data_IF_064838916530
#
_entry.id   IF_064838916530
#
_cell.length_a   1.000
_cell.length_b   1.000
_cell.length_c   1.000
_cell.angle_alpha   90.00
_cell.angle_beta   90.00
_cell.angle_gamma   90.00
#
_symmetry.space_group_name_H-M   'P 1'
#
loop_
_entity.id
_entity.type
_entity.pdbx_description
1 polymer ?
#
# COMPACT_ATOMS: atom_id res chain seq x y z
N UNK A 1 -27.83 -17.74 -40.77
CA UNK A 1 -28.11 -18.91 -39.33
C UNK A 1 -27.05 -18.39 -38.68
N UNK A 2 -26.56 -17.73 -37.40
CA UNK A 2 -25.81 -18.03 -36.58
C UNK A 2 -25.26 -19.37 -35.95
N UNK A 3 -23.99 -19.74 -36.22
CA UNK A 3 -23.45 -21.47 -35.73
C UNK A 3 -23.75 -21.24 -34.26
N UNK A 4 -24.20 -21.85 -33.84
CA UNK A 4 -24.19 -22.20 -32.09
C UNK A 4 -22.98 -22.46 -31.12
N UNK A 5 -22.52 -21.31 -30.71
CA UNK A 5 -21.09 -22.01 -30.24
C UNK A 5 -20.99 -23.26 -29.14
N UNK A 6 -20.79 -24.71 -29.50
CA UNK A 6 -20.90 -26.02 -28.43
C UNK A 6 -20.62 -25.24 -26.83
N UNK A 7 -21.46 -25.12 -26.45
CA UNK A 7 -21.21 -25.13 -24.78
C UNK A 7 -20.76 -26.43 -24.11
N UNK A 8 -19.39 -26.69 -23.92
CA UNK A 8 -19.32 -27.58 -23.59
C UNK A 8 -19.85 -27.68 -22.11
N UNK A 9 -20.22 -29.14 -21.87
CA UNK A 9 -20.97 -29.10 -20.74
C UNK A 9 -20.22 -28.47 -18.89
N UNK A 10 -18.91 -28.41 -19.05
CA UNK A 10 -18.13 -27.82 -17.94
C UNK A 10 -18.13 -26.42 -18.09
N UNK A 11 -19.12 -25.15 -18.79
CA UNK A 11 -18.74 -24.22 -18.71
C UNK A 11 -20.51 -23.37 -19.05
N UNK A 12 -20.80 -23.79 -17.75
CA UNK A 12 -22.17 -22.86 -17.63
C UNK A 12 -21.98 -21.95 -15.94
N UNK A 13 -23.24 -21.00 -15.94
CA UNK A 13 -23.01 -20.63 -14.55
C UNK A 13 -22.65 -20.75 -13.29
N UNK A 14 -22.26 -22.22 -13.25
CA UNK A 14 -22.14 -22.48 -11.94
C UNK A 14 -21.07 -23.31 -11.83
N UNK A 15 -20.47 -23.21 -12.97
CA UNK A 15 -19.00 -24.16 -12.89
C UNK A 15 -17.98 -23.06 -11.96
N UNK A 16 -17.17 -24.29 -11.66
CA UNK A 16 -16.03 -23.65 -11.15
C UNK A 16 -14.75 -23.86 -11.54
N UNK A 17 -14.92 -24.12 -12.89
CA UNK A 17 -13.51 -24.80 -13.76
C UNK A 17 -13.10 -23.52 -14.09
N UNK A 18 -11.83 -23.63 -14.10
CA UNK A 18 -11.07 -22.24 -14.38
C UNK A 18 -10.67 -22.20 -15.95
N UNK A 19 -11.32 -22.52 -16.54
CA UNK A 19 -11.45 -22.55 -18.08
C UNK A 19 -12.83 -22.27 -18.05
N UNK A 20 -13.93 -21.86 -17.33
CA UNK A 20 -15.43 -21.52 -17.32
C UNK A 20 -15.10 -19.91 -17.72
N UNK A 21 -15.74 -19.75 -19.09
CA UNK A 21 -16.45 -18.16 -18.93
C UNK A 21 -16.67 -17.74 -17.76
N UNK A 22 -17.85 -18.10 -17.05
CA UNK A 22 -18.85 -17.77 -16.36
C UNK A 22 -17.86 -17.74 -14.87
N UNK A 23 -17.35 -18.35 -14.54
CA UNK A 23 -16.08 -18.26 -13.46
C UNK A 23 -15.58 -17.20 -13.50
N UNK A 24 -14.40 -17.07 -14.58
CA UNK A 24 -14.10 -15.92 -14.92
C UNK A 24 -14.92 -14.33 -14.75
N UNK A 25 -15.74 -14.65 -15.23
CA UNK A 25 -17.22 -13.94 -14.96
C UNK A 25 -17.35 -12.97 -13.92
N UNK A 26 -18.06 -14.27 -13.32
CA UNK A 26 -18.32 -14.08 -11.66
C UNK A 26 -17.22 -13.45 -10.54
N UNK A 27 -15.93 -13.53 -11.07
CA UNK A 27 -14.27 -13.21 -10.09
C UNK A 27 -14.34 -11.84 -10.54
N UNK A 28 -14.70 -11.64 -11.86
CA UNK A 28 -14.63 -10.35 -12.21
C UNK A 28 -15.30 -8.94 -11.61
N UNK A 29 -16.96 -9.67 -11.67
CA UNK A 29 -17.97 -9.16 -10.74
C UNK A 29 -17.43 -8.87 -9.49
N UNK A 30 -17.10 -9.98 -8.70
CA UNK A 30 -16.23 -9.77 -6.97
C UNK A 30 -15.39 -8.93 -7.13
N UNK A 31 -14.78 -8.55 -7.83
CA UNK A 31 -13.37 -7.51 -8.33
C UNK A 31 -13.50 -6.54 -8.85
N UNK A 32 -14.85 -6.39 -9.11
CA UNK A 32 -16.03 -5.04 -9.56
C UNK A 32 -16.49 -4.38 -8.45
N UNK A 33 -17.02 -5.21 -8.04
CA UNK A 33 -17.73 -4.26 -6.47
C UNK A 33 -17.06 -4.30 -5.80
N UNK A 34 -15.56 -5.19 -5.32
CA UNK A 34 -15.12 -4.85 -4.41
C UNK A 34 -14.12 -3.25 -4.30
N UNK A 35 -13.72 -3.12 -5.77
CA UNK A 35 -13.02 -1.81 -6.05
C UNK A 35 -13.90 -0.81 -5.77
N UNK A 36 -15.31 -1.01 -6.33
CA UNK A 36 -16.28 -0.07 -5.97
C UNK A 36 -16.48 0.62 -4.82
N UNK A 37 -16.69 -0.98 -3.70
CA UNK A 37 -16.63 -0.20 -2.38
C UNK A 37 -15.82 0.48 -1.92
N UNK A 38 -14.30 0.32 -2.39
CA UNK A 38 -13.34 0.29 -1.82
C UNK A 38 -12.30 1.97 -2.48
N UNK A 39 -12.93 2.19 -3.80
CA UNK A 39 -12.59 3.05 -4.21
C UNK A 39 -13.63 4.65 -3.18
N UNK A 40 -15.47 4.36 -3.25
CA UNK A 40 -16.46 5.17 -2.28
C UNK A 40 -15.77 5.28 -1.17
N UNK A 41 -14.96 4.42 -0.32
CA UNK A 41 -14.45 4.61 1.22
C UNK A 41 -13.13 5.29 1.14
N UNK A 42 -12.89 5.88 0.03
CA UNK A 42 -11.08 6.22 -0.17
C UNK A 42 -11.15 7.52 0.78
N UNK A 43 -10.73 7.88 1.34
CA UNK A 43 -10.32 9.58 1.99
C UNK A 43 -11.65 10.13 2.14
N UNK A 44 -12.65 9.82 3.15
CA UNK A 44 -14.01 9.66 2.87
C UNK A 44 -14.13 11.86 3.37
N UNK A 45 -13.31 12.36 4.29
CA UNK A 45 -13.15 13.70 4.70
C UNK A 45 -12.40 14.73 3.66
N UNK A 46 -11.70 14.46 2.42
CA UNK A 46 -11.21 14.84 1.23
C UNK A 46 -12.33 15.44 0.24
N UNK A 47 -12.53 16.30 -0.12
CA UNK A 47 -13.74 16.45 -1.35
C UNK A 47 -13.37 16.26 -2.46
N UNK A 48 -11.79 16.10 -2.98
CA UNK A 48 -11.68 15.51 -4.60
C UNK A 48 -11.94 13.77 -4.36
N UNK A 49 -11.96 13.10 -3.46
CA UNK A 49 -12.57 11.66 -3.81
C UNK A 49 -14.24 11.55 -3.33
N UNK A 50 -14.49 12.60 -1.83
CA UNK A 50 -16.12 12.10 -1.76
C UNK A 50 -17.01 13.07 -1.82
N UNK A 51 -17.05 14.35 -2.35
CA UNK A 51 -18.17 14.92 -2.17
C UNK A 51 -18.93 14.98 -3.56
N UNK A 52 -20.13 15.27 -2.66
CA UNK A 52 -21.10 15.06 -3.89
C UNK A 52 -21.62 15.67 -5.37
N UNK A 53 -19.89 16.10 -5.98
CA UNK A 53 -20.11 16.53 -7.03
C UNK A 53 -19.51 16.01 -8.17
N UNK A 54 -19.74 16.19 -10.24
CA UNK A 54 -19.45 15.84 -10.91
C UNK A 54 -17.98 15.66 -10.88
N UNK A 55 -17.59 16.45 -10.33
CA UNK A 55 -15.74 16.16 -10.52
C UNK A 55 -15.12 14.92 -9.40
N UNK A 56 -15.55 15.10 -8.33
CA UNK A 56 -15.28 13.55 -7.13
C UNK A 56 -15.71 12.46 -8.08
N UNK A 57 -17.29 12.40 -8.29
CA UNK A 57 -17.58 10.96 -9.19
C UNK A 57 -16.78 11.06 -10.30
N UNK A 58 -16.17 12.13 -11.29
CA UNK A 58 -15.26 11.73 -12.17
C UNK A 58 -14.49 10.95 -11.56
N UNK A 59 -13.40 11.58 -10.46
CA UNK A 59 -12.17 10.83 -9.99
C UNK A 59 -12.13 9.83 -9.71
N UNK A 60 -13.62 9.21 -8.67
CA UNK A 60 -13.45 7.83 -8.49
C UNK A 60 -13.41 7.03 -9.40
N UNK A 61 -14.34 7.40 -10.78
CA UNK A 61 -14.53 6.26 -11.90
C UNK A 61 -13.14 6.02 -12.83
N UNK A 62 -12.66 7.32 -12.74
CA UNK A 62 -10.93 7.11 -13.57
C UNK A 62 -9.90 5.92 -12.46
N UNK A 63 -10.06 6.93 -10.93
CA UNK A 63 -9.54 5.17 -9.99
C UNK A 63 -10.15 3.75 -10.15
N UNK A 64 -11.38 3.98 -10.44
CA UNK A 64 -11.53 2.68 -10.70
C UNK A 64 -11.62 1.95 -11.78
N UNK A 65 -11.15 2.59 -13.23
CA UNK A 65 -10.77 2.13 -14.27
C UNK A 65 -9.53 1.70 -13.83
N UNK A 66 -8.70 2.67 -13.51
CA UNK A 66 -6.98 2.17 -13.69
C UNK A 66 -6.66 0.94 -12.62
N UNK A 67 -7.78 0.74 -11.48
CA UNK A 67 -7.73 -0.13 -10.58
C UNK A 67 -8.15 -1.52 -11.23
N UNK A 68 -9.28 -1.34 -11.81
CA UNK A 68 -10.12 -2.54 -12.95
C UNK A 68 -9.10 -3.34 -14.13
N UNK A 69 -7.95 -2.33 -14.55
CA UNK A 69 -7.23 -2.50 -15.85
C UNK A 69 -6.20 -3.38 -15.05
N UNK A 70 -5.48 -2.83 -14.05
CA UNK A 70 -4.28 -3.35 -13.43
C UNK A 70 -4.94 -4.69 -12.71
N UNK A 71 -5.98 -4.97 -12.30
CA UNK A 71 -6.39 -6.12 -11.80
C UNK A 71 -6.46 -7.39 -12.72
N UNK A 72 -7.10 -7.20 -14.48
CA UNK A 72 -6.99 -7.30 -15.71
C UNK A 72 -6.01 -7.73 -16.26
N UNK A 73 -4.92 -7.12 -16.44
CA UNK A 73 -3.25 -7.13 -16.81
C UNK A 73 -2.75 -8.11 -15.61
N UNK A 74 -3.18 -7.79 -14.58
CA UNK A 74 -2.22 -8.71 -13.75
C UNK A 74 -2.56 -9.57 -12.55
N UNK A 75 -3.45 -10.52 -13.99
CA UNK A 75 -4.33 -12.02 -12.86
C UNK A 75 -3.45 -12.70 -11.56
N UNK A 76 -2.20 -12.79 -11.41
CA UNK A 76 -1.29 -13.18 -10.85
C UNK A 76 -1.54 -12.74 -9.20
N UNK A 77 -1.80 -11.17 -9.30
CA UNK A 77 -1.99 -10.41 -8.12
C UNK A 77 -3.70 -10.19 -7.79
N UNK A 78 -3.95 -9.66 -9.13
CA UNK A 78 -5.24 -9.08 -9.11
C UNK A 78 -5.75 -8.30 -8.36
N UNK A 79 -6.91 -6.87 -7.80
CA UNK A 79 -7.13 -6.69 -7.00
C UNK A 79 -6.84 -6.97 -5.13
N UNK A 80 -6.41 -5.91 -4.65
CA UNK A 80 -6.22 -6.89 -3.55
C UNK A 80 -6.57 -5.37 -2.06
N UNK A 81 -7.51 -5.51 -1.67
CA UNK A 81 -7.82 -4.12 -0.37
C UNK A 81 -6.48 -3.83 -0.18
N UNK A 82 -6.62 -2.15 -0.10
CA UNK A 82 -5.36 -1.44 0.49
C UNK A 82 -4.77 -0.85 -1.20
N UNK A 83 -5.03 -1.44 -2.40
CA UNK A 83 -4.47 -0.46 -3.32
C UNK A 83 -4.95 0.93 -3.77
N UNK A 84 -6.41 0.62 -3.06
CA UNK A 84 -6.90 2.10 -3.59
C UNK A 84 -6.42 3.41 -2.78
N UNK A 85 -5.89 3.09 -2.25
CA UNK A 85 -4.89 3.81 -0.94
C UNK A 85 -3.50 4.28 -1.66
N UNK A 86 -2.78 3.54 -2.12
CA UNK A 86 -1.77 3.79 -2.64
C UNK A 86 -2.01 4.23 -4.42
N UNK A 87 -3.19 3.85 -4.90
CA UNK A 87 -3.33 5.07 -6.19
C UNK A 87 -3.65 6.30 -5.85
N UNK A 88 -4.50 6.47 -4.50
CA UNK A 88 -5.14 7.95 -4.29
C UNK A 88 -4.23 8.79 -4.26
N UNK A 89 -2.98 9.34 -3.87
CA UNK A 89 -1.61 10.22 -4.06
C UNK A 89 -1.29 10.26 -5.00
N UNK A 90 -1.05 9.10 -6.05
CA UNK A 90 -0.57 9.32 -7.34
C UNK A 90 -1.51 10.19 -8.36
N UNK A 91 -3.35 9.51 -8.17
CA UNK A 91 -4.11 9.59 -9.67
C UNK A 91 -4.04 11.50 -9.02
N UNK A 92 -4.34 12.01 -7.21
CA UNK A 92 -4.52 12.83 -6.65
C UNK A 92 -3.45 14.35 -7.48
N UNK A 93 -2.19 13.91 -7.38
CA UNK A 93 -1.10 14.86 -7.90
C UNK A 93 -1.58 15.13 -9.36
N UNK A 94 -1.25 14.25 -10.25
CA UNK A 94 -1.35 14.24 -11.41
C UNK A 94 -2.66 15.14 -12.19
N UNK A 95 -4.04 14.75 -11.25
CA UNK A 95 -5.21 15.42 -11.58
C UNK A 95 -5.30 16.88 -11.38
N UNK A 96 -4.12 16.95 -10.20
CA UNK A 96 -4.62 18.82 -10.01
C UNK A 96 -3.01 19.33 -10.13
N UNK A 97 -2.48 18.59 -11.43
CA UNK A 97 -1.07 19.44 -11.98
C UNK A 97 -2.08 20.40 -12.79
N UNK A 98 -0.89 21.58 -12.61
CA UNK A 98 -1.72 23.42 -12.90
C UNK A 98 -1.71 23.45 -14.30
N UNK A 99 -0.78 22.03 -14.88
CA UNK A 99 -0.97 22.05 -16.95
C UNK A 99 -2.12 21.41 -17.00
N UNK A 100 -3.29 21.97 -17.85
CA UNK A 100 -4.47 21.34 -18.40
C UNK A 100 -3.98 20.13 -19.10
N UNK A 101 -3.14 19.93 -20.10
CA UNK A 101 -3.10 19.16 -21.17
C UNK A 101 -2.38 17.79 -19.94
N UNK A 102 -1.47 18.05 -19.21
CA UNK A 102 -1.25 17.30 -18.24
C UNK A 102 -1.88 16.28 -17.41
N UNK A 103 -3.08 17.46 -16.76
CA UNK A 103 -3.73 16.93 -15.78
C UNK A 103 -5.10 16.45 -16.51
N UNK A 104 -5.14 16.52 -18.08
CA UNK A 104 -6.08 15.88 -18.87
C UNK A 104 -5.47 14.39 -19.05
N UNK A 105 -4.54 14.08 -18.94
CA UNK A 105 -3.99 12.76 -19.04
C UNK A 105 -3.65 11.50 -17.70
N UNK A 106 -4.26 12.12 -16.60
CA UNK A 106 -3.94 12.12 -15.20
C UNK A 106 -4.44 10.50 -15.32
N UNK A 107 -5.17 9.87 -15.62
CA UNK A 107 -5.50 8.84 -15.96
C UNK A 107 -4.92 7.29 -16.12
N UNK A 108 -4.43 8.02 -17.47
CA UNK A 108 -3.30 6.63 -17.85
C UNK A 108 -1.67 7.33 -17.36
N UNK A 109 -1.42 8.37 -16.61
CA UNK A 109 -0.24 8.52 -16.38
C UNK A 109 -0.17 8.34 -14.86
N UNK A 110 -1.61 7.92 -14.23
CA UNK A 110 -1.59 7.87 -12.63
C UNK A 110 -1.45 5.80 -13.11
N UNK A 111 -2.31 5.30 -13.74
CA UNK A 111 -1.86 3.85 -14.16
C UNK A 111 -0.56 3.54 -14.17
N UNK A 112 0.46 4.03 -15.28
CA UNK A 112 1.57 3.64 -15.36
C UNK A 112 2.47 3.63 -14.25
N UNK A 113 3.09 5.01 -13.55
CA UNK A 113 3.32 5.28 -12.35
C UNK A 113 2.56 4.30 -10.87
N UNK A 114 1.78 3.76 -10.99
CA UNK A 114 1.19 2.70 -10.32
C UNK A 114 1.61 1.27 -10.19
N UNK A 115 1.65 1.21 -11.79
CA UNK A 115 2.16 -0.05 -12.40
C UNK A 115 3.30 0.06 -12.02
N UNK A 116 4.17 0.84 -12.10
CA UNK A 116 5.90 0.52 -12.14
C UNK A 116 6.12 0.77 -10.57
N UNK A 117 5.62 1.52 -9.84
CA UNK A 117 6.09 1.41 -8.65
C UNK A 117 5.20 -0.34 -7.94
N UNK A 118 4.53 -0.69 -8.10
CA UNK A 118 3.67 -1.91 -7.08
C UNK A 118 4.76 -2.58 -7.93
N UNK A 119 5.59 -2.59 -9.28
CA UNK A 119 6.26 -3.78 -9.56
C UNK A 119 7.05 -4.02 -8.85
N UNK A 120 7.52 -2.94 -7.93
CA UNK A 120 8.81 -2.82 -6.74
C UNK A 120 8.37 -3.82 -5.71
N UNK A 121 6.53 -3.72 -5.38
CA UNK A 121 6.32 -4.36 -4.09
C UNK A 121 5.54 -5.45 -4.57
N UNK A 122 5.40 -5.72 -5.69
CA UNK A 122 4.23 -7.25 -6.40
C UNK A 122 4.40 -8.30 -5.30
N UNK A 123 5.90 -8.33 -4.95
CA UNK A 123 6.11 -10.14 -4.48
C UNK A 123 5.59 -9.70 -2.57
N UNK A 124 4.86 -8.49 -2.35
CA UNK A 124 3.95 -8.23 -0.59
C UNK A 124 2.54 -8.91 -1.18
N UNK A 125 2.21 -9.10 -2.44
CA UNK A 125 0.62 -8.69 -2.49
C UNK A 125 0.38 -10.87 -3.03
N UNK A 126 1.75 -11.20 -3.32
CA UNK A 126 1.69 -13.21 -3.89
C UNK A 126 1.73 -13.88 -2.58
N UNK A 127 0.83 -14.12 -1.62
CA UNK A 127 0.59 -14.92 -0.68
C UNK A 127 1.42 -16.26 -0.72
N UNK A 128 1.73 -16.69 -2.07
CA UNK A 128 2.83 -17.67 -2.07
C UNK A 128 3.98 -17.08 -2.04
N UNK A 129 4.41 -16.17 -2.02
CA UNK A 129 5.76 -15.87 -1.89
C UNK A 129 5.73 -15.00 0.00
N UNK A 130 5.15 -15.42 0.48
CA UNK A 130 4.77 -14.51 1.83
C UNK A 130 6.24 -15.23 2.75
N UNK A 131 6.46 -16.20 2.44
CA UNK A 131 7.53 -17.30 3.09
C UNK A 131 9.25 -17.26 2.29
N UNK A 132 8.75 -16.49 1.58
CA UNK A 132 10.11 -16.05 0.73
C UNK A 132 10.73 -15.26 1.38
N UNK A 133 11.89 -14.96 0.60
CA UNK A 133 12.85 -14.04 0.50
C UNK A 133 12.85 -13.06 -0.24
N UNK A 134 11.80 -12.72 -0.87
CA UNK A 134 11.52 -11.34 -1.61
C UNK A 134 10.18 -11.17 -0.92
N UNK A 135 9.25 -12.04 -0.31
CA UNK A 135 7.91 -11.87 0.58
C UNK A 135 8.03 -10.87 1.01
N UNK A 136 6.86 -10.28 1.83
CA UNK A 136 6.51 -9.25 3.32
C UNK A 136 7.56 -9.42 4.15
N UNK A 137 7.06 -10.92 4.57
CA UNK A 137 7.68 -11.52 5.73
C UNK A 137 9.45 -11.02 5.62
N UNK A 138 10.47 -10.98 4.63
CA UNK A 138 11.61 -10.67 4.81
C UNK A 138 11.62 -9.21 4.87
N UNK A 139 10.89 -8.33 4.03
CA UNK A 139 10.81 -6.96 4.62
C UNK A 139 10.77 -6.53 5.19
N UNK A 140 9.60 -7.72 6.72
CA UNK A 140 9.34 -7.20 8.12
C UNK A 140 10.49 -7.64 9.06
N UNK A 141 11.23 -8.75 8.33
CA UNK A 141 12.54 -9.57 9.00
C UNK A 141 13.54 -7.90 8.68
N UNK A 142 14.07 -7.98 7.81
CA UNK A 142 14.59 -6.64 7.60
C UNK A 142 14.28 -5.57 8.39
N UNK A 143 13.25 -5.05 8.67
CA UNK A 143 12.68 -3.50 9.37
C UNK A 143 13.27 -4.27 10.87
N UNK A 144 13.25 -5.41 11.36
CA UNK A 144 13.23 -5.68 12.77
C UNK A 144 14.92 -6.03 13.30
N UNK A 145 15.39 -6.27 12.00
CA UNK A 145 17.44 -6.25 12.13
C UNK A 145 17.76 -4.62 11.85
N UNK A 146 17.15 -3.98 11.42
CA UNK A 146 17.58 -2.03 11.27
C UNK A 146 16.94 -1.96 12.82
N UNK A 147 15.63 -2.03 13.37
CA UNK A 147 15.80 -1.61 14.86
C UNK A 147 16.79 -2.04 15.98
N UNK A 148 17.31 -3.15 15.67
CA UNK A 148 18.18 -4.14 16.56
C UNK A 148 19.55 -3.24 16.17
N UNK A 149 20.11 -2.71 15.16
CA UNK A 149 21.10 -2.13 14.31
C UNK A 149 21.37 -1.20 15.20
N UNK A 150 20.51 -0.26 15.33
CA UNK A 150 20.06 1.04 15.79
C UNK A 150 19.79 1.22 16.80
N UNK A 151 18.92 0.47 17.70
CA UNK A 151 18.59 0.96 18.99
C UNK A 151 18.16 -1.07 19.48
N UNK A 152 19.25 -1.42 20.22
CA UNK A 152 19.55 -2.92 20.82
C UNK A 152 18.25 -3.16 21.86
N UNK A 153 18.34 -2.25 22.78
CA UNK A 153 16.94 -2.17 23.57
C UNK A 153 15.74 -2.29 23.47
N UNK A 154 15.66 -1.02 22.43
CA UNK A 154 14.01 -0.79 22.08
C UNK A 154 13.64 -2.38 21.52
N UNK A 155 14.76 -3.04 20.27
CA UNK A 155 14.36 -4.29 20.09
C UNK A 155 13.89 -5.70 20.66
N UNK A 156 15.02 -5.58 21.93
CA UNK A 156 14.84 -6.75 22.65
C UNK A 156 13.48 -6.55 23.63
N UNK A 157 13.08 -5.60 23.81
CA UNK A 157 11.89 -4.81 24.47
C UNK A 157 10.96 -5.64 23.34
N UNK A 158 10.20 -5.31 22.68
CA UNK A 158 9.52 -5.46 21.78
C UNK A 158 9.44 -6.95 21.35
N UNK A 159 10.73 -7.27 21.18
CA UNK A 159 10.19 -8.80 20.53
C UNK A 159 10.53 -9.71 21.63
N UNK A 160 11.09 -9.45 22.82
CA UNK A 160 11.76 -10.51 23.54
C UNK A 160 10.90 -10.25 24.75
N UNK A 161 10.80 -9.19 25.56
CA UNK A 161 9.75 -8.61 27.03
C UNK A 161 8.13 -8.60 26.72
N UNK A 162 7.95 -7.88 25.91
CA UNK A 162 6.79 -7.64 25.38
C UNK A 162 6.53 -8.70 24.37
N UNK A 163 7.03 -8.95 23.78
CA UNK A 163 6.52 -10.08 22.75
C UNK A 163 5.53 -9.87 21.85
N UNK A 164 5.74 -8.03 21.58
CA UNK A 164 5.16 -7.42 20.29
C UNK A 164 5.36 -8.22 18.95
N UNK A 165 5.19 -9.02 18.12
CA UNK A 165 5.20 -9.48 16.51
C UNK A 165 5.19 -7.92 15.91
N UNK A 166 6.58 -7.99 15.31
CA UNK A 166 6.57 -7.05 13.88
C UNK A 166 5.18 -6.70 12.83
N UNK A 167 4.81 -8.43 12.56
CA UNK A 167 3.91 -8.80 11.81
C UNK A 167 2.30 -7.80 11.89
N UNK A 168 2.26 -7.32 13.46
CA UNK A 168 0.84 -6.69 14.05
C UNK A 168 0.93 -5.33 13.09
N UNK A 169 1.86 -4.73 13.15
CA UNK A 169 1.90 -3.60 12.85
C UNK A 169 2.92 -3.19 11.27
N UNK A 170 3.96 -3.85 11.51
CA UNK A 170 4.50 -3.53 10.11
C UNK A 170 4.37 -4.32 8.84
N UNK A 171 3.24 -4.84 9.13
CA UNK A 171 2.51 -5.64 7.77
C UNK A 171 1.84 -4.31 7.13
N UNK A 172 1.10 -3.41 7.84
CA UNK A 172 0.15 -2.70 6.91
C UNK A 172 1.01 -1.19 6.91
N UNK A 173 1.95 -1.41 7.15
CA UNK A 173 2.83 -0.27 6.86
C UNK A 173 3.63 -0.16 5.66
N UNK A 174 3.95 -1.55 5.67
CA UNK A 174 5.03 -1.49 4.14
C UNK A 174 4.40 -1.95 3.16
N UNK A 175 3.10 -2.91 3.37
CA UNK A 175 2.07 -3.52 1.95
C UNK A 175 1.12 -2.02 2.00
N UNK A 176 0.93 -1.02 2.42
CA UNK A 176 0.33 0.38 2.17
C UNK A 176 1.00 1.36 1.91
N UNK A 177 2.69 1.61 2.14
CA UNK A 177 3.44 2.37 2.10
C UNK A 177 2.95 3.66 2.42
N UNK A 178 2.56 3.15 4.34
CA UNK A 178 2.40 4.20 5.14
C UNK A 178 1.29 5.32 4.82
N UNK A 179 0.53 4.54 3.82
CA UNK A 179 -1.01 5.48 3.38
C UNK A 179 -1.74 5.75 4.30
N UNK A 180 -2.02 4.53 5.33
CA UNK A 180 -2.96 4.61 6.47
C UNK A 180 -2.43 4.83 7.94
N UNK A 181 -1.16 5.52 7.86
CA UNK A 181 -0.13 6.06 9.37
C UNK A 181 -0.22 7.46 9.20
N UNK A 182 -0.73 8.03 7.92
CA UNK A 182 -0.24 9.33 8.59
C UNK A 182 -1.36 10.33 7.32
N UNK A 183 -1.63 11.48 7.91
CA UNK A 183 -2.59 12.36 7.13
C UNK A 183 -2.68 11.76 5.39
N UNK A 184 -3.69 12.58 4.64
CA UNK A 184 -3.24 12.08 2.69
C UNK A 184 -2.10 13.41 2.75
N UNK A 185 -1.73 14.26 3.03
CA UNK A 185 -1.10 15.58 2.92
C UNK A 185 0.77 14.90 3.39
N UNK A 186 0.58 14.51 4.60
CA UNK A 186 1.66 13.90 4.90
C UNK A 186 2.41 12.86 4.27
N UNK A 187 1.32 12.26 4.07
CA UNK A 187 1.33 10.69 3.25
C UNK A 187 2.47 11.64 1.84
N UNK A 188 1.73 12.50 1.01
CA UNK A 188 2.41 13.20 -0.03
C UNK A 188 4.23 13.87 0.28
N UNK A 189 4.12 14.01 1.32
CA UNK A 189 5.30 14.73 1.98
C UNK A 189 6.31 13.40 2.02
N UNK A 190 6.01 12.20 2.29
CA UNK A 190 6.73 11.04 2.70
C UNK A 190 6.97 10.30 1.26
N UNK A 191 6.43 10.31 0.43
CA UNK A 191 6.28 9.67 -0.76
C UNK A 191 7.57 10.25 -1.52
N UNK A 192 7.42 11.58 -1.71
CA UNK A 192 8.83 12.44 -2.02
C UNK A 192 10.16 12.00 -1.37
N UNK A 193 10.32 11.37 -0.39
CA UNK A 193 11.54 10.76 0.09
C UNK A 193 11.62 9.90 -0.70
N UNK A 194 10.40 8.87 -0.28
CA UNK A 194 10.40 7.49 -1.08
C UNK A 194 10.79 7.21 -1.86
N UNK A 195 9.87 8.07 -3.28
CA UNK A 195 10.43 8.19 -4.59
C UNK A 195 11.94 8.57 -5.13
N UNK A 196 11.96 9.90 -4.48
CA UNK A 196 13.24 9.85 -4.61
C UNK A 196 14.88 9.28 -4.27
N UNK A 197 14.32 8.46 -3.43
CA UNK A 197 15.42 7.56 -2.86
C UNK A 197 16.09 6.73 -3.46
N UNK A 198 17.65 6.90 -4.52
CA UNK A 198 18.36 6.08 -5.22
C UNK A 198 18.40 4.60 -5.54
N UNK A 199 18.25 4.15 -3.84
CA UNK A 199 18.54 2.86 -3.39
C UNK A 199 17.12 2.00 -3.52
N UNK A 200 16.22 2.86 -3.80
CA UNK A 200 14.84 2.56 -4.21
C UNK A 200 13.63 2.59 -2.65
N UNK A 201 12.30 2.78 -3.51
CA UNK A 201 11.31 3.17 -2.47
C UNK A 201 11.69 2.60 -1.40
N UNK A 202 11.70 1.07 -1.00
CA UNK A 202 11.62 -0.06 -0.09
C UNK A 202 12.79 0.05 1.04
N UNK A 203 13.79 0.29 0.47
CA UNK A 203 14.81 1.10 1.12
C UNK A 203 14.48 2.05 2.35
N UNK A 204 14.09 3.33 2.20
CA UNK A 204 13.74 4.72 2.63
C UNK A 204 12.43 3.65 3.30
N UNK A 205 11.27 3.27 3.07
CA UNK A 205 10.27 2.81 3.29
C UNK A 205 10.77 1.74 5.26
N UNK A 206 11.87 1.63 4.45
CA UNK A 206 12.02 0.57 5.95
C UNK A 206 13.02 1.56 6.84
N UNK A 207 13.90 2.71 6.28
CA UNK A 207 14.17 3.52 7.08
C UNK A 207 13.10 4.51 7.97
N UNK A 208 11.81 5.10 7.10
CA UNK A 208 11.05 5.69 7.83
C UNK A 208 10.23 5.24 8.83
N UNK A 209 10.06 3.50 8.62
CA UNK A 209 9.57 2.77 9.69
C UNK A 209 10.66 2.24 10.93
N UNK A 210 11.76 2.34 10.80
CA UNK A 210 12.84 2.36 11.27
C UNK A 210 12.95 3.58 12.58
N UNK A 211 12.82 4.79 11.87
CA UNK A 211 12.82 5.74 12.57
C UNK A 211 11.26 6.21 13.15
N UNK A 212 10.48 5.94 13.10
CA UNK A 212 8.86 5.54 13.55
C UNK A 212 8.97 4.92 14.93
N UNK A 213 9.39 4.14 15.30
CA UNK A 213 9.83 3.40 16.40
C UNK A 213 10.80 3.84 17.39
N UNK A 214 11.95 4.55 16.79
CA UNK A 214 12.75 5.18 17.31
C UNK A 214 12.63 6.54 18.15
N UNK A 215 11.18 7.54 17.11
CA UNK A 215 10.72 8.42 17.74
C UNK A 215 10.27 8.30 18.83
N UNK A 216 9.13 7.14 19.11
CA UNK A 216 8.30 6.81 20.22
C UNK A 216 9.02 5.48 21.14
N UNK A 217 10.11 5.55 21.10
CA UNK A 217 10.94 4.77 21.91
C UNK A 217 10.44 4.89 23.25
N UNK A 218 10.58 6.29 23.87
CA UNK A 218 10.51 6.19 25.36
C UNK A 218 8.75 5.87 26.08
N UNK A 219 8.05 5.72 25.22
CA UNK A 219 6.59 5.03 25.12
C UNK A 219 6.67 3.74 24.84
N UNK A 220 7.02 2.66 24.34
CA UNK A 220 7.55 1.65 24.05
C UNK A 220 8.06 0.80 24.87
N UNK A 221 9.30 0.95 25.57
CA UNK A 221 10.02 0.46 27.04
C UNK A 221 9.35 0.96 28.18
N UNK A 222 8.54 2.08 28.13
CA UNK A 222 7.77 1.80 29.33
C UNK A 222 6.53 1.02 29.38
N UNK A 223 5.68 0.70 28.04
CA UNK A 223 4.30 0.19 27.73
C UNK A 223 5.06 -1.22 27.82
N UNK A 224 3.61 -2.33 28.06
CA UNK A 224 3.42 -3.67 27.60
C UNK A 224 2.99 -4.06 26.57
N UNK A 225 2.87 -5.44 26.08
CA UNK A 225 2.13 -5.55 25.31
C UNK A 225 1.11 -4.93 24.39
N UNK A 226 0.06 -4.89 25.33
CA UNK A 226 -1.40 -3.89 24.98
C UNK A 226 -1.01 -2.48 24.62
N UNK A 227 -0.28 -1.82 25.51
CA UNK A 227 -0.15 -0.41 25.06
C UNK A 227 1.14 -0.17 24.05
N UNK A 228 2.03 -0.73 23.63
CA UNK A 228 3.05 -1.07 22.77
C UNK A 228 1.86 -1.10 21.22
N UNK A 229 1.18 -2.62 21.58
CA UNK A 229 0.40 -2.50 19.86
C UNK A 229 -0.87 -1.62 19.85
N UNK A 230 -1.14 -1.03 21.11
CA UNK A 230 -2.35 0.30 20.54
C UNK A 230 -1.64 1.18 19.76
N UNK A 231 -0.38 1.52 20.24
CA UNK A 231 0.34 2.44 20.08
C UNK A 231 1.02 2.50 18.42
N UNK A 232 1.27 1.12 18.13
CA UNK A 232 1.66 1.08 16.80
C UNK A 232 0.70 0.99 15.51
N UNK A 233 -0.29 0.19 16.77
CA UNK A 233 -1.67 0.80 15.28
C UNK A 233 -2.25 1.56 14.87
N UNK A 234 -1.96 2.94 15.78
CA UNK A 234 -2.73 3.92 16.05
C UNK A 234 -1.45 5.27 15.96
N UNK A 235 -0.47 5.26 14.91
CA UNK A 235 0.70 6.02 15.41
C UNK A 235 0.49 7.25 15.83
N UNK A 236 1.28 8.11 16.49
CA UNK A 236 0.55 9.70 17.15
C UNK A 236 1.14 10.44 16.05
N UNK A 237 0.31 11.51 16.11
CA UNK A 237 0.85 12.63 14.96
C UNK A 237 2.05 13.17 15.31
N UNK A 238 2.99 13.14 14.25
CA UNK A 238 4.39 13.60 14.04
C UNK A 238 4.38 13.71 13.11
N UNK A 239 5.73 15.26 13.22
CA UNK A 239 6.56 16.10 12.55
C UNK A 239 6.84 15.23 11.56
N UNK A 240 6.39 15.45 10.27
CA UNK A 240 7.12 14.32 9.02
C UNK A 240 8.80 14.95 8.52
N UNK A 241 8.67 16.65 8.51
CA UNK A 241 10.31 17.04 8.65
C UNK A 241 11.00 16.36 9.45
N UNK A 242 11.06 16.35 10.87
CA UNK A 242 11.55 15.88 11.76
C UNK A 242 11.83 14.22 11.53
N UNK A 243 10.28 13.06 11.42
CA UNK A 243 10.77 11.90 11.08
C UNK A 243 11.62 11.51 9.84
N UNK A 244 11.52 12.55 8.65
CA UNK A 244 12.30 12.21 7.50
C UNK A 244 13.85 12.62 7.86
N UNK A 245 14.01 13.60 8.73
CA UNK A 245 15.58 13.66 9.38
C UNK A 245 16.33 12.73 9.93
N UNK A 246 15.22 12.19 10.90
CA UNK A 246 16.04 10.94 11.84
C UNK A 246 15.98 9.94 11.00
N UNK A 247 15.16 9.34 9.95
CA UNK A 247 15.08 8.64 8.98
C UNK A 247 16.34 8.62 8.42
N UNK A 248 16.65 9.35 7.73
CA UNK A 248 18.00 9.98 7.34
C UNK A 248 19.29 9.97 7.74
N UNK A 249 19.44 10.35 8.86
CA UNK A 249 20.21 10.17 10.11
C UNK A 249 20.81 8.72 10.49
N UNK A 250 19.52 8.08 10.83
CA UNK A 250 19.95 6.55 10.86
C UNK A 250 20.41 5.82 9.35
N UNK A 251 20.20 6.15 8.74
CA UNK A 251 20.47 5.73 6.83
C UNK A 251 21.94 6.19 7.05
N UNK A 252 22.47 6.94 7.23
CA UNK A 252 24.16 7.78 7.28
C UNK A 252 24.80 7.10 7.89
N UNK A 253 24.33 6.48 8.92
CA UNK A 253 25.37 5.13 9.75
C UNK A 253 25.77 3.84 9.53
N UNK A 254 25.04 3.36 8.30
CA UNK A 254 24.66 2.79 7.44
C UNK A 254 25.75 2.92 6.67
N UNK A 255 26.60 3.76 6.11
CA UNK A 255 27.34 3.74 4.72
C UNK A 255 29.27 3.93 5.63
N UNK A 256 29.00 4.28 6.82
CA UNK A 256 30.17 4.70 7.37
C UNK A 256 30.72 3.32 8.27
#
# INVERSE_FOLDING_TARGET
MLSRSRITDEDHPLSQGKASVWNTYFQDIETIEQIDKDVKRTHPDIPFFSAESSFARSNQESMKNILLVFAKLNQGIRYVQGMNEILAPIFYVFRNDPDEDSSSHAEADAFFCFVELLSGFRDFYCQQLDNSVVGIRSAITRLSQLVRKHDEELWRHLEITTKVNPQFYAFRWITLLLTQEFSFFDCLHIWDALLSDPEGPLESLLGICCAMLVLVRRRLIAGDFTSNMKLLQHYPTTNISHLLYVANKLRSKMLL
#
